data_IF_106018388885
#
_entry.id   IF_106018388885
#
_cell.length_a   1.000
_cell.length_b   1.000
_cell.length_c   1.000
_cell.angle_alpha   90.00
_cell.angle_beta   90.00
_cell.angle_gamma   90.00
#
_symmetry.space_group_name_H-M   'P 1'
#
loop_
_entity.id
_entity.type
_entity.pdbx_description
1 polymer ?
#
# COMPACT_ATOMS: atom_id res chain seq x y z
N UNK A 1 -57.32 -24.31 32.14
CA UNK A 1 -55.31 -24.41 32.00
C UNK A 1 -55.08 -24.67 33.23
N UNK A 2 -53.73 -25.96 33.30
CA UNK A 2 -53.29 -27.00 34.79
C UNK A 2 -52.42 -26.21 34.99
N UNK A 3 -52.03 -26.21 35.85
CA UNK A 3 -50.40 -25.67 36.71
C UNK A 3 -49.42 -26.42 35.98
N UNK A 4 -49.74 -27.13 35.09
CA UNK A 4 -48.46 -27.57 34.59
C UNK A 4 -48.33 -27.03 32.90
N UNK A 5 -49.23 -26.51 32.28
CA UNK A 5 -49.02 -25.78 31.14
C UNK A 5 -49.36 -24.37 31.46
N UNK A 6 -49.46 -23.73 32.49
CA UNK A 6 -49.02 -22.50 32.96
C UNK A 6 -47.37 -22.47 33.80
N UNK A 7 -47.36 -23.43 33.99
CA UNK A 7 -45.39 -23.38 33.78
C UNK A 7 -44.42 -24.05 32.94
N UNK A 8 -44.94 -23.98 31.80
CA UNK A 8 -44.60 -24.81 30.37
C UNK A 8 -44.05 -23.64 29.63
N UNK A 9 -45.22 -22.50 29.61
CA UNK A 9 -45.90 -21.20 28.96
C UNK A 9 -44.56 -20.35 29.82
N UNK A 10 -44.58 -20.01 30.83
CA UNK A 10 -43.72 -19.56 31.49
C UNK A 10 -42.39 -19.37 31.20
N UNK A 11 -41.71 -21.46 31.41
CA UNK A 11 -40.83 -21.41 30.73
C UNK A 11 -40.69 -20.91 29.51
N UNK A 12 -41.27 -21.47 28.68
CA UNK A 12 -41.11 -20.83 27.12
C UNK A 12 -40.23 -19.28 26.90
N UNK A 13 -41.42 -18.33 27.62
CA UNK A 13 -41.31 -17.27 28.01
C UNK A 13 -40.00 -16.75 28.11
N UNK A 14 -39.75 -17.28 29.35
CA UNK A 14 -38.21 -17.08 30.25
C UNK A 14 -37.24 -17.29 29.01
N UNK A 15 -37.06 -18.91 28.59
CA UNK A 15 -36.16 -19.29 27.80
C UNK A 15 -36.30 -18.27 26.11
N UNK A 16 -36.65 -18.00 26.02
CA UNK A 16 -37.23 -16.61 24.94
C UNK A 16 -36.79 -15.72 25.30
N UNK A 17 -36.51 -14.90 26.00
CA UNK A 17 -36.28 -13.96 26.82
C UNK A 17 -34.80 -14.17 26.61
N UNK A 18 -33.76 -14.75 27.17
CA UNK A 18 -32.76 -15.33 27.38
C UNK A 18 -32.42 -15.26 25.87
N UNK A 19 -32.65 -16.38 25.40
CA UNK A 19 -31.97 -16.35 23.99
C UNK A 19 -32.54 -15.25 22.88
N UNK A 20 -33.05 -14.01 23.07
CA UNK A 20 -33.02 -13.10 22.78
C UNK A 20 -32.10 -12.11 23.18
N UNK A 21 -31.95 -12.25 24.54
CA UNK A 21 -31.00 -11.39 25.03
C UNK A 21 -29.48 -12.17 24.20
N UNK A 22 -29.13 -13.39 24.68
CA UNK A 22 -27.65 -13.67 23.35
C UNK A 22 -27.30 -13.64 22.55
N UNK A 23 -28.64 -13.23 21.57
CA UNK A 23 -28.54 -12.81 20.40
C UNK A 23 -28.05 -11.53 20.10
N UNK A 24 -28.49 -10.83 20.71
CA UNK A 24 -28.28 -9.41 20.80
C UNK A 24 -26.82 -9.22 21.52
N UNK A 25 -25.73 -9.90 22.37
CA UNK A 25 -24.62 -9.95 22.67
C UNK A 25 -23.96 -10.47 21.35
N UNK A 26 -24.29 -11.16 21.04
CA UNK A 26 -23.52 -12.03 19.75
C UNK A 26 -23.22 -10.85 18.47
N UNK A 27 -24.62 -10.22 18.30
CA UNK A 27 -24.80 -9.41 17.60
C UNK A 27 -23.63 -7.82 17.71
N UNK A 28 -23.51 -7.52 19.17
CA UNK A 28 -22.73 -6.81 19.37
C UNK A 28 -21.72 -7.01 19.35
N UNK A 29 -21.22 -7.69 19.88
CA UNK A 29 -19.43 -8.41 19.47
C UNK A 29 -19.42 -8.69 17.96
N UNK A 30 -19.98 -8.77 17.79
CA UNK A 30 -19.90 -8.98 16.00
C UNK A 30 -19.48 -7.94 15.51
N UNK A 31 -20.70 -6.96 15.39
CA UNK A 31 -20.10 -5.39 15.05
C UNK A 31 -18.87 -4.80 15.56
N UNK A 32 -18.68 -5.12 16.86
CA UNK A 32 -17.64 -4.40 17.53
C UNK A 32 -16.15 -4.73 17.07
N UNK A 33 -16.43 -6.34 16.11
CA UNK A 33 -15.06 -6.89 16.02
C UNK A 33 -14.80 -6.78 14.32
N UNK A 34 -16.21 -6.56 14.04
CA UNK A 34 -16.01 -5.42 12.54
C UNK A 34 -15.80 -4.17 12.38
N UNK A 35 -15.82 -3.53 13.13
CA UNK A 35 -15.64 -2.00 13.45
C UNK A 35 -14.34 -2.01 13.56
N UNK A 36 -13.80 -2.85 14.30
CA UNK A 36 -12.26 -2.63 15.12
C UNK A 36 -11.46 -3.15 13.62
N UNK A 37 -11.70 -4.34 12.50
CA UNK A 37 -11.03 -4.37 11.91
C UNK A 37 -11.07 -3.66 10.50
N UNK A 38 -12.38 -2.35 10.12
CA UNK A 38 -12.39 -1.44 9.62
C UNK A 38 -11.56 -0.22 10.15
N UNK A 39 -11.42 -0.10 11.21
CA UNK A 39 -10.32 1.06 11.61
C UNK A 39 -9.03 0.61 11.76
N UNK A 40 -8.75 -0.75 11.88
CA UNK A 40 -7.46 -1.40 11.62
C UNK A 40 -6.73 -1.17 10.71
N UNK A 41 -7.44 -1.53 9.36
CA UNK A 41 -7.31 -1.51 8.21
C UNK A 41 -7.21 -0.26 7.19
N UNK A 42 -8.31 0.52 7.92
CA UNK A 42 -8.06 2.55 7.58
C UNK A 42 -6.85 2.81 8.21
N UNK A 43 -6.38 2.59 9.26
CA UNK A 43 -4.87 3.15 9.61
C UNK A 43 -4.04 2.35 8.97
N UNK A 44 -3.83 1.09 8.91
CA UNK A 44 -2.42 -0.10 7.64
C UNK A 44 -2.54 0.73 6.45
N UNK A 45 -4.06 1.40 5.65
CA UNK A 45 -3.77 2.03 4.91
C UNK A 45 -3.11 3.25 4.54
N UNK A 46 -3.45 4.16 5.30
CA UNK A 46 -2.56 5.60 5.59
C UNK A 46 -1.34 5.59 5.88
N UNK A 47 -1.17 4.22 7.14
CA UNK A 47 0.89 4.22 7.18
C UNK A 47 1.07 4.08 6.00
N UNK A 48 0.48 2.59 5.14
CA UNK A 48 1.36 2.79 3.79
C UNK A 48 1.22 3.37 2.72
N UNK A 49 0.11 4.52 2.54
CA UNK A 49 0.17 5.54 1.84
C UNK A 49 1.18 6.23 2.39
N UNK A 50 1.37 6.75 3.43
CA UNK A 50 2.50 7.40 4.36
C UNK A 50 4.00 7.20 3.93
N UNK A 51 4.16 5.48 3.94
CA UNK A 51 5.75 5.37 3.33
C UNK A 51 6.05 5.17 2.08
N UNK A 52 4.52 4.66 0.72
CA UNK A 52 4.55 5.26 -0.70
C UNK A 52 4.94 6.51 -0.57
N UNK A 53 4.39 7.48 -0.19
CA UNK A 53 4.40 8.75 -0.75
C UNK A 53 5.82 9.09 0.19
N UNK A 54 6.36 8.88 0.58
CA UNK A 54 7.73 9.38 1.51
C UNK A 54 8.99 8.44 0.59
N UNK A 55 8.83 7.36 0.05
CA UNK A 55 9.79 6.40 -0.72
C UNK A 55 9.16 6.89 -2.12
N UNK A 56 8.37 7.49 -2.91
CA UNK A 56 8.41 8.37 -4.03
C UNK A 56 9.21 9.66 -4.01
N UNK A 57 9.06 10.15 -2.96
CA UNK A 57 10.02 11.59 -3.40
C UNK A 57 11.38 11.28 -3.04
N UNK A 58 11.64 10.35 -2.03
CA UNK A 58 12.99 9.34 -1.94
C UNK A 58 13.91 9.48 -3.68
N UNK A 59 12.80 8.29 -3.77
CA UNK A 59 13.08 7.86 -5.11
C UNK A 59 13.52 8.57 -6.28
N UNK A 60 12.56 10.14 -6.18
CA UNK A 60 12.54 11.17 -7.29
C UNK A 60 13.97 12.07 -6.73
N UNK A 61 14.36 12.04 -5.64
CA UNK A 61 15.54 13.06 -5.56
C UNK A 61 16.65 11.79 -5.77
N UNK A 62 16.71 10.36 -5.66
CA UNK A 62 18.33 9.75 -6.08
C UNK A 62 17.82 9.35 -7.79
N UNK A 63 17.09 9.47 -8.43
CA UNK A 63 17.19 9.23 -9.55
C UNK A 63 17.34 10.49 -10.57
N UNK A 64 16.76 11.90 -10.00
CA UNK A 64 17.26 12.86 -10.46
C UNK A 64 18.83 13.40 -10.05
N UNK A 65 19.33 13.32 -8.53
CA UNK A 65 20.56 13.25 -8.71
C UNK A 65 21.61 12.24 -9.33
N UNK A 66 21.36 11.00 -9.38
CA UNK A 66 22.05 10.24 -10.26
C UNK A 66 22.39 10.25 -11.85
N UNK A 67 21.22 11.12 -12.13
CA UNK A 67 20.75 11.34 -13.58
C UNK A 67 21.12 12.30 -13.94
N UNK A 68 21.43 13.85 -13.23
CA UNK A 68 21.94 14.92 -13.11
C UNK A 68 23.78 14.37 -13.17
N UNK A 69 24.38 13.58 -12.64
CA UNK A 69 25.31 12.95 -12.50
C UNK A 69 26.31 12.41 -13.63
N UNK A 70 25.11 11.46 -14.27
CA UNK A 70 25.65 10.72 -15.57
C UNK A 70 25.52 12.06 -16.56
N UNK A 71 24.57 12.96 -16.84
CA UNK A 71 24.62 14.03 -17.86
C UNK A 71 25.83 15.08 -17.44
N UNK A 72 26.20 15.04 -16.14
CA UNK A 72 27.07 16.43 -16.30
C UNK A 72 28.92 15.56 -15.89
N UNK A 73 28.95 13.89 -16.52
CA UNK A 73 29.78 13.15 -16.21
C UNK A 73 29.75 13.02 -17.94
N UNK A 74 29.27 12.84 -18.60
CA UNK A 74 29.10 12.72 -20.79
C UNK A 74 28.84 12.00 -20.75
N UNK A 75 28.91 10.44 -19.62
CA UNK A 75 28.66 9.18 -20.09
C UNK A 75 28.13 8.42 -18.99
N UNK A 76 28.04 6.95 -18.94
CA UNK A 76 26.93 6.18 -17.81
C UNK A 76 27.82 4.72 -18.67
N UNK A 77 27.78 4.08 -17.76
CA UNK A 77 27.94 2.85 -17.34
C UNK A 77 26.77 2.29 -17.71
N UNK A 78 26.58 0.52 -18.49
CA UNK A 78 25.77 -0.05 -18.76
C UNK A 78 24.95 -0.83 -17.36
N UNK A 79 25.27 -1.10 -16.37
CA UNK A 79 24.85 -1.61 -15.52
C UNK A 79 24.25 -0.76 -14.53
N UNK A 80 24.52 0.86 -14.37
CA UNK A 80 24.44 2.36 -13.83
C UNK A 80 22.81 2.31 -14.50
N UNK A 81 23.08 2.79 -15.74
CA UNK A 81 22.30 3.12 -16.48
C UNK A 81 20.75 2.08 -16.60
N UNK A 82 21.04 0.80 -16.14
CA UNK A 82 20.18 -0.32 -16.20
C UNK A 82 19.36 -0.45 -15.11
N UNK A 83 20.21 -0.01 -13.58
CA UNK A 83 19.69 0.28 -12.57
C UNK A 83 18.78 1.75 -12.37
N UNK A 84 19.30 2.77 -12.85
CA UNK A 84 18.38 3.70 -12.84
C UNK A 84 17.30 3.49 -13.55
N UNK A 85 16.98 2.81 -14.72
CA UNK A 85 15.76 2.57 -15.49
C UNK A 85 15.00 1.90 -14.59
N UNK A 86 15.34 0.87 -14.09
CA UNK A 86 14.55 0.20 -13.19
C UNK A 86 13.52 0.76 -12.03
N UNK A 87 14.97 1.85 -11.13
CA UNK A 87 14.76 2.97 -10.33
C UNK A 87 13.16 3.90 -10.88
N UNK A 88 13.24 4.14 -11.92
CA UNK A 88 12.17 4.75 -12.79
C UNK A 88 10.67 4.23 -12.82
N UNK A 89 11.23 2.77 -13.28
CA UNK A 89 10.27 2.28 -13.82
C UNK A 89 9.64 1.81 -12.24
N UNK A 90 9.80 1.61 -11.19
CA UNK A 90 9.54 1.44 -9.95
C UNK A 90 8.93 2.48 -9.30
N UNK A 91 9.78 3.79 -9.71
CA UNK A 91 8.81 4.88 -8.97
C UNK A 91 7.55 5.32 -9.86
N UNK A 92 7.86 5.51 -11.62
CA UNK A 92 6.48 5.31 -11.96
C UNK A 92 5.32 5.13 -12.44
N UNK A 93 5.70 3.83 -11.95
CA UNK A 93 4.59 2.56 -11.94
C UNK A 93 4.02 2.28 -10.93
N UNK A 94 5.13 1.62 -10.19
CA UNK A 94 5.08 1.21 -8.74
C UNK A 94 4.26 2.10 -7.62
N UNK A 95 5.42 3.21 -7.82
CA UNK A 95 4.57 4.09 -6.69
C UNK A 95 3.82 5.42 -7.38
N UNK A 96 3.20 4.97 -8.33
CA UNK A 96 2.29 6.24 -9.13
C UNK A 96 3.33 7.47 -9.27
N UNK A 97 4.81 7.77 -9.25
CA UNK A 97 5.30 8.83 -10.07
C UNK A 97 4.71 9.65 -11.10
N UNK A 98 4.99 10.89 -11.03
CA UNK A 98 4.63 11.46 -12.92
C UNK A 98 5.57 11.65 -13.45
N UNK A 99 5.64 12.14 -14.44
CA UNK A 99 6.38 12.48 -15.44
C UNK A 99 7.63 13.39 -15.17
N UNK A 100 7.46 13.59 -14.53
CA UNK A 100 8.70 14.85 -14.06
C UNK A 100 10.19 14.02 -14.37
N UNK A 101 10.50 13.27 -14.63
CA UNK A 101 11.67 12.48 -14.67
C UNK A 101 11.88 12.07 -16.00
N UNK A 102 11.12 12.31 -17.01
CA UNK A 102 10.60 11.33 -18.51
C UNK A 102 12.03 12.65 -18.86
N UNK A 103 11.99 13.47 -19.32
CA UNK A 103 12.98 13.87 -19.97
C UNK A 103 14.23 14.28 -19.64
N UNK A 104 14.59 13.91 -18.51
CA UNK A 104 16.04 13.33 -17.73
C UNK A 104 16.31 11.78 -18.04
N UNK A 105 15.58 10.91 -17.68
CA UNK A 105 15.65 9.87 -18.31
C UNK A 105 16.11 9.70 -20.38
N UNK A 106 15.35 10.44 -20.61
CA UNK A 106 15.88 10.70 -22.15
C UNK A 106 17.21 10.89 -22.53
N UNK A 107 17.61 11.91 -21.59
CA UNK A 107 19.21 12.64 -22.05
C UNK A 107 19.82 11.00 -21.10
N UNK A 108 20.00 11.37 -20.27
CA UNK A 108 20.64 9.78 -19.71
C UNK A 108 20.86 8.36 -20.64
N UNK A 109 19.05 8.34 -21.37
CA UNK A 109 19.66 7.28 -22.23
C UNK A 109 20.47 7.93 -23.84
N UNK A 110 20.60 9.03 -24.05
CA UNK A 110 21.28 9.54 -25.30
C UNK A 110 22.99 9.44 -24.99
N UNK A 111 23.00 9.19 -23.64
CA UNK A 111 24.68 9.50 -22.82
C UNK A 111 25.29 8.20 -23.41
N UNK A 112 26.58 8.20 -23.95
CA UNK A 112 27.45 6.93 -24.67
C UNK A 112 28.03 6.35 -23.39
N UNK A 113 28.13 4.95 -23.74
CA UNK A 113 28.02 3.84 -22.65
C UNK A 113 29.20 4.13 -22.27
N UNK A 114 30.25 4.21 -20.98
CA UNK A 114 31.37 4.11 -20.62
C UNK A 114 31.99 3.16 -21.32
N UNK A 115 33.45 3.02 -21.73
CA UNK A 115 34.11 2.32 -22.55
C UNK A 115 33.73 1.83 -23.83
N UNK A 116 32.66 2.59 -24.45
CA UNK A 116 32.08 2.36 -25.47
C UNK A 116 33.59 3.05 -27.19
N UNK A 117 34.54 4.23 -26.66
CA UNK A 117 35.23 5.14 -26.75
C UNK A 117 36.23 4.40 -26.85
N UNK A 118 36.95 3.17 -26.23
CA UNK A 118 37.73 2.73 -26.08
C UNK A 118 38.66 1.73 -27.30
N UNK A 119 37.66 1.48 -28.11
CA UNK A 119 37.76 0.14 -29.22
C UNK A 119 38.14 1.26 -30.41
N UNK A 120 38.15 2.37 -30.66
CA UNK A 120 38.78 3.06 -31.86
C UNK A 120 40.20 3.16 -31.38
#
# INVERSE_FOLDING_TARGET
MTKETALALLGLILASSVLSALINQLGESIRQKRKRKYDTEDTETKELKAIKDGLKWVMFDKIRHLGLKYIDDGEVDFDERRILKEMHTSYHDGLGGNGDLDSLMESVYELPLKGATKHE
#
